data_IF_179183982754
#
_entry.id   IF_179183982754
#
_cell.length_a   1.000
_cell.length_b   1.000
_cell.length_c   1.000
_cell.angle_alpha   90.00
_cell.angle_beta   90.00
_cell.angle_gamma   90.00
#
_symmetry.space_group_name_H-M   'P 1'
#
loop_
_entity.id
_entity.type
_entity.pdbx_description
1 polymer ?
#
# COMPACT_ATOMS: atom_id res chain seq x y z
N UNK A 1 -20.74 29.28 -28.38
CA UNK A 1 -20.00 27.97 -28.28
C UNK A 1 -20.55 26.79 -27.60
N UNK A 2 -21.15 25.73 -28.42
CA UNK A 2 -21.95 24.87 -27.11
C UNK A 2 -21.04 24.12 -26.25
N UNK A 3 -21.54 23.64 -25.39
CA UNK A 3 -20.79 22.56 -24.55
C UNK A 3 -21.55 21.47 -24.75
N UNK A 4 -21.33 20.39 -25.37
CA UNK A 4 -22.02 19.05 -25.09
C UNK A 4 -21.72 18.35 -23.83
N UNK A 5 -23.12 18.20 -22.97
CA UNK A 5 -22.96 17.66 -21.58
C UNK A 5 -23.28 16.27 -22.09
N UNK A 6 -22.44 15.32 -22.06
CA UNK A 6 -22.19 13.76 -22.30
C UNK A 6 -22.84 13.50 -21.24
N UNK A 7 -23.91 12.91 -20.78
CA UNK A 7 -24.72 12.52 -19.92
C UNK A 7 -24.00 10.97 -20.00
N UNK A 8 -22.73 10.56 -18.96
CA UNK A 8 -22.48 9.01 -18.79
C UNK A 8 -23.66 8.53 -17.75
N UNK A 9 -24.33 7.57 -18.90
CA UNK A 9 -25.18 6.48 -18.00
C UNK A 9 -25.21 6.30 -16.99
N UNK A 10 -25.70 6.17 -15.87
CA UNK A 10 -25.14 5.54 -14.41
C UNK A 10 -24.77 3.59 -14.46
N UNK A 11 -24.89 3.39 -15.45
CA UNK A 11 -24.66 1.76 -15.53
C UNK A 11 -22.90 1.63 -15.68
N UNK A 12 -22.62 2.69 -17.01
CA UNK A 12 -21.39 2.50 -17.54
C UNK A 12 -20.46 3.20 -15.86
N UNK A 13 -20.26 3.90 -15.33
CA UNK A 13 -20.22 4.99 -14.45
C UNK A 13 -19.04 3.22 -13.89
N UNK A 14 -20.88 2.73 -13.07
CA UNK A 14 -20.13 1.59 -12.01
C UNK A 14 -19.38 0.35 -12.56
N UNK A 15 -19.38 0.06 -13.89
CA UNK A 15 -18.43 -0.92 -14.46
C UNK A 15 -17.02 -0.93 -14.70
N UNK A 16 -16.84 0.54 -14.77
CA UNK A 16 -15.21 1.39 -14.96
C UNK A 16 -15.53 1.53 -13.30
N UNK A 17 -15.92 1.42 -12.49
CA UNK A 17 -15.52 1.41 -10.97
C UNK A 17 -15.34 -0.13 -10.04
N UNK A 18 -15.90 -0.38 -10.77
CA UNK A 18 -16.02 -2.06 -10.47
C UNK A 18 -14.56 -2.91 -10.70
N UNK A 19 -14.50 -2.17 -11.92
CA UNK A 19 -13.18 -2.75 -12.80
C UNK A 19 -11.53 -2.26 -12.11
N UNK A 20 -12.17 -0.65 -12.10
CA UNK A 20 -10.62 -0.10 -11.23
C UNK A 20 -10.56 -0.88 -9.74
N UNK A 21 -11.75 -1.22 -9.33
CA UNK A 21 -11.56 -1.97 -7.90
C UNK A 21 -11.02 -3.85 -7.98
N UNK A 22 -11.59 -3.88 -8.82
CA UNK A 22 -10.51 -5.51 -9.34
C UNK A 22 -9.17 -5.43 -9.41
N UNK A 23 -9.06 -4.42 -10.17
CA UNK A 23 -7.41 -4.45 -10.88
C UNK A 23 -6.46 -3.39 -9.56
N UNK A 24 -7.26 -2.75 -9.06
CA UNK A 24 -6.35 -2.51 -7.52
C UNK A 24 -6.23 -3.43 -6.38
N UNK A 25 -7.57 -4.24 -6.18
CA UNK A 25 -7.10 -5.61 -5.30
C UNK A 25 -6.37 -6.72 -5.96
N UNK A 26 -6.22 -6.95 -7.57
CA UNK A 26 -4.76 -8.03 -8.16
C UNK A 26 -3.63 -7.03 -7.70
N UNK A 27 -3.23 -5.95 -7.47
CA UNK A 27 -2.38 -5.50 -7.29
C UNK A 27 -1.90 -4.99 -5.59
N UNK A 28 -3.07 -5.53 -4.81
CA UNK A 28 -2.38 -5.56 -3.55
C UNK A 28 -2.20 -6.97 -3.21
N UNK A 29 -0.51 -7.43 -3.53
CA UNK A 29 -0.21 -8.87 -3.28
C UNK A 29 0.50 -9.07 -2.14
N UNK A 30 1.00 -8.03 -1.25
CA UNK A 30 1.82 -8.27 -0.12
C UNK A 30 0.88 -7.89 1.55
N UNK A 31 1.04 -8.30 2.47
CA UNK A 31 1.06 -8.14 3.98
C UNK A 31 2.06 -7.61 4.50
N UNK A 32 1.28 -6.14 5.23
CA UNK A 32 2.49 -5.24 5.29
C UNK A 32 3.28 -6.02 6.84
N UNK A 33 2.44 -6.97 7.77
CA UNK A 33 2.91 -7.31 8.72
C UNK A 33 4.33 -8.65 8.53
N UNK A 34 4.57 -9.15 6.81
CA UNK A 34 6.06 -9.54 6.46
C UNK A 34 7.02 -9.38 7.22
N UNK A 35 7.00 -7.77 7.06
CA UNK A 35 8.38 -7.06 7.65
C UNK A 35 8.55 -7.19 9.23
N UNK A 36 7.42 -7.50 10.30
CA UNK A 36 7.52 -7.89 11.16
C UNK A 36 8.74 -8.93 11.74
N UNK A 37 9.12 -8.84 12.58
CA UNK A 37 10.46 -9.73 12.94
C UNK A 37 11.54 -10.09 11.54
N UNK A 38 10.98 -9.55 10.36
CA UNK A 38 12.44 -9.11 9.37
C UNK A 38 13.39 -8.12 9.09
N UNK A 39 12.75 -6.93 10.29
CA UNK A 39 13.38 -6.06 10.75
C UNK A 39 12.39 -4.60 11.44
N UNK A 40 11.49 -5.10 11.46
CA UNK A 40 10.80 -4.25 12.56
C UNK A 40 10.46 -5.21 13.86
N UNK A 41 10.86 -4.22 14.97
CA UNK A 41 10.59 -5.02 16.36
C UNK A 41 9.29 -4.80 16.44
N UNK A 42 8.25 -3.74 16.41
CA UNK A 42 7.17 -3.49 16.97
C UNK A 42 5.50 -3.34 15.65
N UNK A 43 4.82 -3.53 16.11
CA UNK A 43 3.84 -2.88 15.29
C UNK A 43 3.72 -1.26 14.98
N UNK A 44 4.37 -0.80 16.50
CA UNK A 44 4.47 0.63 16.43
C UNK A 44 5.10 1.41 15.26
N UNK A 45 6.55 0.47 15.02
CA UNK A 45 6.88 0.90 13.72
C UNK A 45 6.79 0.79 12.78
N UNK A 46 5.42 -0.44 12.90
CA UNK A 46 5.32 -0.49 11.27
C UNK A 46 4.19 0.76 11.05
N UNK A 47 3.06 1.19 11.85
CA UNK A 47 2.46 1.62 12.05
C UNK A 47 2.99 3.22 11.33
N UNK A 48 4.02 3.65 12.06
CA UNK A 48 4.37 4.30 12.26
C UNK A 48 5.48 5.07 9.86
N UNK A 49 6.17 4.14 9.65
CA UNK A 49 6.66 3.71 8.65
C UNK A 49 5.30 3.37 7.74
N UNK A 50 4.59 3.14 7.70
CA UNK A 50 2.94 2.92 7.07
C UNK A 50 2.30 4.52 6.75
N UNK A 51 2.27 5.04 8.26
CA UNK A 51 2.07 6.69 7.90
C UNK A 51 2.66 7.79 7.04
N UNK A 52 4.06 7.20 7.11
CA UNK A 52 4.82 7.95 6.77
C UNK A 52 4.95 8.05 4.90
N UNK A 53 4.42 6.49 4.47
CA UNK A 53 4.82 6.09 2.91
C UNK A 53 3.41 6.74 2.75
N UNK A 54 2.51 6.31 3.37
CA UNK A 54 1.24 7.04 2.89
C UNK A 54 1.13 8.75 2.60
N UNK A 55 1.85 9.24 3.98
CA UNK A 55 1.83 11.23 3.91
C UNK A 55 3.09 11.05 2.32
N UNK A 56 3.84 10.44 2.26
CA UNK A 56 4.66 10.36 0.93
C UNK A 56 3.83 10.23 -0.56
N UNK A 57 3.34 9.65 -0.55
CA UNK A 57 2.47 9.32 -1.56
C UNK A 57 1.22 10.33 -1.66
N UNK A 58 0.52 10.82 -1.30
CA UNK A 58 -0.41 11.66 -0.98
C UNK A 58 0.10 13.46 -1.30
N UNK A 59 1.35 13.17 -0.73
CA UNK A 59 2.16 14.54 -1.16
C UNK A 59 2.45 14.08 -2.76
N UNK A 60 3.11 13.23 -3.64
CA UNK A 60 2.84 13.25 -4.41
C UNK A 60 1.33 12.97 -5.63
N UNK A 61 0.68 13.25 -4.62
CA UNK A 61 -0.92 13.09 -5.19
C UNK A 61 -0.68 11.70 -6.73
N UNK A 62 -0.20 10.40 -5.28
CA UNK A 62 -0.96 9.27 -5.66
C UNK A 62 -1.79 8.74 -4.75
N UNK A 63 -3.29 8.39 -5.39
CA UNK A 63 -4.00 7.46 -4.50
C UNK A 63 -3.41 6.55 -3.61
N UNK A 64 -3.15 6.98 -1.91
CA UNK A 64 -3.12 5.67 -1.51
C UNK A 64 -3.99 4.37 -1.57
N UNK A 65 -5.34 4.50 -1.71
CA UNK A 65 -5.97 3.68 -1.30
C UNK A 65 -6.07 2.59 -2.75
N UNK A 66 -5.17 3.05 -3.91
CA UNK A 66 -4.81 2.16 -4.78
C UNK A 66 -3.22 0.87 -4.27
N UNK A 67 -3.08 1.41 -2.86
CA UNK A 67 -1.43 0.83 -2.39
C UNK A 67 -1.72 0.34 -1.03
N UNK A 68 -2.65 0.72 -0.67
CA UNK A 68 -2.85 0.09 0.81
C UNK A 68 -4.28 -0.04 1.12
N UNK A 69 -4.55 -1.14 1.57
CA UNK A 69 -6.19 -1.83 2.37
C UNK A 69 -5.97 -2.76 3.51
N UNK A 70 -6.60 -2.16 4.06
CA UNK A 70 -6.57 -2.46 5.76
C UNK A 70 -7.17 -3.76 5.84
N UNK A 71 -6.98 -4.51 6.54
CA UNK A 71 -7.62 -6.32 6.59
C UNK A 71 -7.72 -6.82 7.76
N UNK A 72 -8.42 -7.34 8.07
CA UNK A 72 -8.11 -8.26 9.19
C UNK A 72 -7.70 -9.87 9.12
N UNK A 73 -6.94 -10.53 9.75
CA UNK A 73 -6.08 -11.95 9.61
C UNK A 73 -6.57 -12.77 10.57
N UNK A 74 -6.98 -13.66 10.82
CA UNK A 74 -8.03 -14.45 11.70
C UNK A 74 -6.06 -15.69 11.53
N UNK A 75 -5.45 -15.30 13.14
CA UNK A 75 -4.35 -16.36 13.20
C UNK A 75 -4.87 -16.51 14.88
N UNK A 76 -4.83 -18.12 14.91
CA UNK A 76 -5.02 -18.52 16.24
C UNK A 76 -6.32 -18.47 16.73
N UNK A 77 -7.32 -18.20 16.17
CA UNK A 77 -8.55 -17.72 16.52
C UNK A 77 -9.08 -15.77 17.10
N UNK A 78 -8.12 -14.92 16.89
CA UNK A 78 -8.02 -13.82 17.16
C UNK A 78 -8.16 -13.51 15.53
N UNK A 79 -8.55 -12.41 15.72
CA UNK A 79 -8.94 -11.56 14.19
C UNK A 79 -7.88 -10.13 15.15
N UNK A 80 -6.47 -10.36 13.88
CA UNK A 80 -5.55 -8.82 14.35
C UNK A 80 -5.79 -7.79 12.77
N UNK A 81 -5.96 -6.65 13.34
CA UNK A 81 -5.33 -5.94 12.10
C UNK A 81 -4.25 -6.20 11.23
N UNK A 82 -4.37 -5.60 10.00
CA UNK A 82 -2.65 -5.92 9.12
C UNK A 82 -3.50 -4.98 7.45
N UNK A 83 -2.05 -4.84 6.94
CA UNK A 83 -2.45 -3.88 5.51
C UNK A 83 -1.98 -4.81 4.17
N UNK A 84 -2.85 -5.25 3.65
CA UNK A 84 -2.67 -5.59 2.23
C UNK A 84 -2.24 -4.78 1.22
N UNK A 85 -0.98 -4.52 0.69
CA UNK A 85 -0.26 -3.28 -0.06
C UNK A 85 0.21 -4.15 -1.40
N UNK A 86 0.13 -2.78 -2.05
CA UNK A 86 1.19 -3.24 -3.64
C UNK A 86 2.42 -3.29 -3.62
N UNK A 87 3.26 -3.40 -4.42
CA UNK A 87 4.76 -4.03 -4.71
C UNK A 87 5.36 -2.60 -3.91
N UNK A 88 4.59 -1.21 -4.84
CA UNK A 88 4.96 0.04 -4.55
C UNK A 88 4.56 0.60 -2.78
N UNK A 89 3.70 0.28 -2.65
CA UNK A 89 3.27 0.29 -0.71
C UNK A 89 4.27 -0.20 -0.17
N UNK A 90 4.80 -1.11 -0.40
CA UNK A 90 5.78 -2.43 0.53
C UNK A 90 7.28 -1.38 0.35
N UNK A 91 7.41 -0.98 -1.03
CA UNK A 91 8.61 -0.06 -1.28
C UNK A 91 8.95 0.90 -0.27
N UNK A 92 7.38 1.48 -0.59
CA UNK A 92 7.37 3.12 -0.06
C UNK A 92 7.65 2.61 1.97
N UNK A 93 7.09 1.57 2.47
CA UNK A 93 7.19 1.49 3.74
C UNK A 93 8.34 1.29 4.35
N UNK A 94 8.82 0.07 3.68
CA UNK A 94 10.56 0.12 3.65
C UNK A 94 11.48 1.18 3.68
N UNK A 95 11.33 2.21 3.11
CA UNK A 95 11.94 3.44 2.19
C UNK A 95 11.97 4.33 3.35
N UNK A 96 10.59 3.99 4.77
CA UNK A 96 10.40 4.88 5.48
C UNK A 96 10.33 4.53 6.87
N UNK A 97 11.07 3.35 6.75
CA UNK A 97 11.76 2.55 8.31
C UNK A 97 12.80 3.32 8.63
N UNK A 98 13.45 2.88 9.62
CA UNK A 98 14.71 3.54 10.27
C UNK A 98 15.98 2.63 10.13
N UNK A 99 17.38 3.10 9.59
CA UNK A 99 18.07 2.54 8.15
C UNK A 99 19.32 2.40 9.21
N UNK A 100 18.96 2.71 11.02
CA UNK A 100 19.89 2.32 11.78
C UNK A 100 19.84 0.27 12.32
N UNK A 101 18.68 -0.04 11.66
CA UNK A 101 18.60 -1.16 11.96
C UNK A 101 19.46 -2.04 10.64
N UNK A 102 20.25 -3.06 10.30
CA UNK A 102 20.82 -3.55 9.53
C UNK A 102 20.20 -4.08 8.81
N UNK A 103 19.05 -5.31 8.97
CA UNK A 103 18.12 -5.69 8.37
C UNK A 103 17.00 -4.89 7.37
N UNK A 104 16.35 -3.58 7.87
CA UNK A 104 15.57 -2.81 7.14
C UNK A 104 16.97 -1.87 6.25
N UNK A 105 18.61 -1.36 6.44
CA UNK A 105 19.06 -0.90 5.60
C UNK A 105 19.62 -2.03 4.88
N UNK A 106 19.62 -3.29 4.73
CA UNK A 106 19.60 -4.19 3.68
C UNK A 106 18.79 -4.28 3.04
N UNK A 107 17.28 -3.77 3.20
CA UNK A 107 15.69 -4.49 2.55
C UNK A 107 15.76 -2.80 1.60
N UNK A 108 16.16 -1.74 1.70
CA UNK A 108 16.37 -0.60 1.76
C UNK A 108 17.07 -0.38 0.02
N UNK A 109 18.55 -1.13 0.41
CA UNK A 109 19.23 -1.21 -0.66
C UNK A 109 19.00 -2.10 -1.85
N UNK A 110 17.98 -2.89 -1.15
CA UNK A 110 17.66 -4.20 -2.21
C UNK A 110 16.65 -3.21 -3.20
N UNK A 111 15.30 -2.77 -2.41
CA UNK A 111 14.19 -2.17 -3.01
C UNK A 111 14.93 -0.93 -3.53
N UNK A 112 16.54 -0.66 -3.96
CA UNK A 112 16.77 0.49 -4.96
C UNK A 112 17.38 -0.21 -6.14
N UNK A 113 18.03 -1.54 -5.96
CA UNK A 113 18.68 -2.21 -7.21
C UNK A 113 17.91 -3.02 -7.75
N UNK A 114 17.22 -3.45 -7.18
CA UNK A 114 15.46 -4.29 -8.28
C UNK A 114 15.03 -2.93 -9.19
N UNK A 115 15.46 -1.64 -8.87
CA UNK A 115 14.96 -0.68 -10.40
C UNK A 115 15.28 -0.85 -11.50
N UNK A 116 15.61 -1.90 -11.56
CA UNK A 116 16.33 -1.59 -13.48
C UNK A 116 15.13 -2.01 -14.17
#
# INVERSE_FOLDING_TARGET
MGFALIRYSGQEFRVFQELEDRVIEKNLTHYASWLLGRGLSSQDELEEALNKAMNALGSARLACYRHFKKIYISQRGQLKPDWLVSDLGMRMIIMHTDAGNPAMASLQVQVLTEMK
#
